data_IF_764837119162
#
_entry.id   IF_764837119162
#
_cell.length_a   1.000
_cell.length_b   1.000
_cell.length_c   1.000
_cell.angle_alpha   90.00
_cell.angle_beta   90.00
_cell.angle_gamma   90.00
#
_symmetry.space_group_name_H-M   'P 1'
#
loop_
_entity.id
_entity.type
_entity.pdbx_description
1 polymer ?
#
# COMPACT_ATOMS: atom_id res chain seq x y z
N UNK A 1 -41.11 22.67 5.00
CA UNK A 1 -39.71 22.76 5.77
C UNK A 1 -38.52 21.88 5.03
N UNK A 2 -38.28 22.34 5.20
CA UNK A 2 -36.49 22.41 4.40
C UNK A 2 -35.40 22.26 5.68
N UNK A 3 -35.20 21.09 6.06
CA UNK A 3 -34.15 20.95 6.78
C UNK A 3 -32.87 21.56 6.52
N UNK A 4 -32.49 22.83 6.40
CA UNK A 4 -30.52 22.62 6.40
C UNK A 4 -30.20 22.00 6.82
N UNK A 5 -29.01 21.21 6.63
CA UNK A 5 -28.07 20.75 6.59
C UNK A 5 -26.53 21.84 7.56
N UNK A 6 -26.55 21.35 9.17
CA UNK A 6 -26.10 22.38 9.87
C UNK A 6 -24.11 22.64 9.26
N UNK A 7 -23.81 23.55 8.94
CA UNK A 7 -22.08 23.29 8.28
C UNK A 7 -21.06 23.01 9.42
N UNK A 8 -21.80 22.77 11.00
CA UNK A 8 -21.05 22.72 11.69
C UNK A 8 -20.44 20.75 11.93
N UNK A 9 -21.57 19.84 11.41
CA UNK A 9 -21.73 18.25 11.46
C UNK A 9 -21.01 17.93 10.44
N UNK A 10 -20.49 18.50 9.57
CA UNK A 10 -19.73 18.48 8.35
C UNK A 10 -18.32 18.38 8.36
N UNK A 11 -17.89 20.11 9.11
CA UNK A 11 -16.65 20.04 9.52
C UNK A 11 -16.04 19.15 10.47
N UNK A 12 -16.92 18.50 11.53
CA UNK A 12 -16.38 18.13 12.63
C UNK A 12 -16.12 16.40 11.97
N UNK A 13 -16.63 15.85 11.17
CA UNK A 13 -16.68 15.04 10.44
C UNK A 13 -15.46 14.98 9.36
N UNK A 14 -15.06 15.74 8.81
CA UNK A 14 -13.95 15.70 7.96
C UNK A 14 -12.69 15.55 8.54
N UNK A 15 -12.82 16.74 9.98
CA UNK A 15 -11.26 16.84 10.92
C UNK A 15 -11.28 15.48 11.56
N UNK A 16 -12.79 14.68 11.99
CA UNK A 16 -12.62 13.35 12.52
C UNK A 16 -11.45 12.02 11.26
N UNK A 17 -12.56 12.36 9.79
CA UNK A 17 -11.53 11.52 8.73
C UNK A 17 -10.53 11.54 8.69
N UNK A 18 -9.85 13.23 8.34
CA UNK A 18 -8.18 13.29 8.57
C UNK A 18 -7.53 12.75 9.78
N UNK A 19 -7.76 13.53 10.94
CA UNK A 19 -7.20 12.23 12.19
C UNK A 19 -6.92 10.98 12.01
N UNK A 20 -7.87 10.12 11.53
CA UNK A 20 -7.92 8.77 11.65
C UNK A 20 -6.72 8.64 10.00
N UNK A 21 -6.76 9.23 9.27
CA UNK A 21 -5.98 8.96 8.43
C UNK A 21 -4.32 8.58 8.56
N UNK A 22 -4.25 10.37 9.42
CA UNK A 22 -2.88 10.22 9.83
C UNK A 22 -2.41 9.62 11.17
N UNK A 23 -3.51 9.27 12.21
CA UNK A 23 -2.69 8.14 12.93
C UNK A 23 -2.70 6.43 12.04
N UNK A 24 -3.42 5.94 11.08
CA UNK A 24 -3.41 5.04 10.64
C UNK A 24 -2.17 5.09 9.94
N UNK A 25 -1.90 6.05 9.11
CA UNK A 25 -0.83 6.48 7.77
C UNK A 25 0.81 6.22 8.99
N UNK A 26 0.49 7.10 9.93
CA UNK A 26 1.71 7.45 10.93
C UNK A 26 1.90 6.07 12.08
N UNK A 27 0.85 5.74 12.49
CA UNK A 27 0.72 4.39 13.11
C UNK A 27 1.58 3.05 12.02
N UNK A 28 1.18 2.92 11.15
CA UNK A 28 2.07 1.82 9.66
C UNK A 28 3.08 2.28 10.34
N UNK A 29 3.57 3.42 9.26
CA UNK A 29 5.01 3.52 9.73
C UNK A 29 5.50 3.15 11.01
N UNK A 30 5.02 3.75 12.12
CA UNK A 30 6.04 3.81 13.25
C UNK A 30 6.06 2.36 13.87
N UNK A 31 4.89 1.23 13.35
CA UNK A 31 4.97 -0.32 13.66
C UNK A 31 5.75 -0.49 12.91
N UNK A 32 6.45 -0.02 11.67
CA UNK A 32 7.43 -0.68 10.49
C UNK A 32 8.84 0.00 11.13
N UNK A 33 9.13 1.04 11.91
CA UNK A 33 10.47 1.47 12.00
C UNK A 33 10.89 0.50 13.79
N UNK A 34 9.54 0.62 14.19
CA UNK A 34 9.49 -0.43 15.15
C UNK A 34 10.22 -2.16 15.31
N UNK A 35 9.54 -2.64 13.88
CA UNK A 35 9.83 -3.91 14.04
C UNK A 35 11.60 -3.86 13.04
N UNK A 36 11.57 -2.89 12.66
CA UNK A 36 13.38 -2.61 11.90
C UNK A 36 14.28 -2.84 12.49
N UNK A 37 13.71 -1.61 13.81
CA UNK A 37 14.75 -1.42 15.31
C UNK A 37 14.86 -2.52 15.57
N UNK A 38 13.66 -3.73 15.66
CA UNK A 38 13.69 -5.01 16.96
C UNK A 38 14.52 -5.73 16.00
N UNK A 39 14.48 -5.68 14.79
CA UNK A 39 15.12 -6.53 13.73
C UNK A 39 16.51 -6.59 13.60
N UNK A 40 17.20 -5.43 13.34
CA UNK A 40 18.97 -4.66 13.74
C UNK A 40 18.78 -5.19 15.08
N UNK A 41 18.63 -4.88 16.23
CA UNK A 41 19.13 -5.25 17.48
C UNK A 41 18.84 -6.85 18.05
N UNK A 42 17.75 -7.34 17.24
CA UNK A 42 18.45 -9.06 17.47
C UNK A 42 18.92 -10.23 16.33
N UNK A 43 19.90 -8.74 15.61
CA UNK A 43 20.48 -9.95 14.58
C UNK A 43 20.02 -10.30 13.38
N UNK A 44 18.50 -10.04 13.20
CA UNK A 44 17.97 -9.75 11.72
C UNK A 44 16.68 -11.17 11.97
N UNK A 45 16.75 -11.34 13.10
CA UNK A 45 16.30 -12.83 13.23
C UNK A 45 14.37 -12.88 12.20
N UNK A 46 13.96 -11.62 12.04
CA UNK A 46 12.52 -11.25 11.97
C UNK A 46 12.92 -11.45 10.07
N UNK A 47 13.94 -11.33 9.38
CA UNK A 47 13.80 -11.71 8.10
C UNK A 47 13.97 -12.90 7.60
N UNK A 48 13.60 -13.89 8.54
CA UNK A 48 13.08 -15.66 8.42
C UNK A 48 12.13 -15.82 8.06
N UNK A 49 10.98 -14.21 8.10
CA UNK A 49 9.83 -14.23 8.08
C UNK A 49 9.55 -13.60 6.17
N UNK A 50 10.56 -13.26 5.74
CA UNK A 50 10.77 -13.14 4.14
C UNK A 50 10.08 -13.98 3.31
N UNK A 51 9.75 -13.79 2.05
CA UNK A 51 9.35 -14.71 1.12
C UNK A 51 10.13 -15.19 0.21
N UNK A 52 10.70 -16.82 0.16
CA UNK A 52 11.46 -17.43 -0.78
C UNK A 52 10.57 -18.12 -1.87
N UNK A 53 10.56 -17.75 -2.84
CA UNK A 53 10.07 -18.23 -3.23
C UNK A 53 9.69 -19.72 -3.72
N UNK A 54 8.11 -20.28 -4.12
CA UNK A 54 7.93 -21.68 -4.67
C UNK A 54 8.37 -22.67 -3.35
N UNK A 55 8.74 -22.06 -1.49
CA UNK A 55 8.15 -22.51 -0.71
C UNK A 55 7.05 -22.84 -0.01
N UNK A 56 6.22 -23.87 0.25
CA UNK A 56 5.17 -23.82 0.83
C UNK A 56 5.16 -23.65 2.24
N UNK A 57 6.04 -23.45 2.62
CA UNK A 57 5.64 -23.21 4.49
C UNK A 57 6.28 -21.73 4.31
N UNK A 58 6.60 -20.89 3.31
CA UNK A 58 6.45 -20.30 3.50
C UNK A 58 5.49 -18.84 2.84
N UNK A 59 4.27 -19.76 2.52
CA UNK A 59 3.15 -19.15 2.08
C UNK A 59 2.46 -18.00 3.15
N UNK A 60 2.74 -18.19 4.29
CA UNK A 60 2.16 -17.90 5.60
C UNK A 60 2.86 -16.64 5.73
N UNK A 61 3.95 -15.99 5.09
CA UNK A 61 5.00 -15.36 4.91
C UNK A 61 4.54 -14.38 4.80
N UNK A 62 3.59 -14.14 3.48
CA UNK A 62 3.14 -13.28 2.77
C UNK A 62 2.61 -11.99 3.09
N UNK A 63 2.25 -12.26 4.80
CA UNK A 63 1.38 -10.79 5.06
C UNK A 63 2.75 -10.30 6.11
N UNK A 64 3.32 -11.24 6.67
CA UNK A 64 4.20 -10.58 7.87
C UNK A 64 5.66 -9.77 6.93
N UNK A 65 5.79 -10.22 5.85
CA UNK A 65 6.83 -9.96 4.72
C UNK A 65 6.53 -8.86 4.20
N UNK A 66 5.43 -8.10 3.83
CA UNK A 66 4.89 -6.79 3.75
C UNK A 66 5.07 -5.71 4.94
N UNK A 67 5.49 -6.44 5.97
CA UNK A 67 6.10 -5.22 7.11
C UNK A 67 7.09 -5.46 7.77
N UNK A 68 8.58 -6.21 7.11
CA UNK A 68 9.88 -6.19 7.70
C UNK A 68 10.19 -5.49 6.11
N UNK A 69 11.59 -5.54 6.36
CA UNK A 69 12.94 -4.88 5.68
C UNK A 69 14.26 -5.17 5.74
N UNK A 70 14.93 -5.32 4.88
CA UNK A 70 16.28 -5.36 4.78
C UNK A 70 16.99 -4.00 5.30
N UNK A 71 17.21 -3.64 6.39
CA UNK A 71 18.12 -2.63 6.15
C UNK A 71 16.94 -1.25 6.58
N UNK A 72 17.33 -0.34 7.36
CA UNK A 72 16.82 1.35 7.68
C UNK A 72 16.91 2.08 6.32
N UNK A 73 17.76 2.19 5.44
CA UNK A 73 17.87 2.17 3.95
C UNK A 73 16.87 2.14 2.94
N UNK A 74 16.27 0.71 3.02
CA UNK A 74 15.03 -0.27 2.83
C UNK A 74 13.98 0.64 3.02
N UNK A 75 13.94 0.72 4.53
CA UNK A 75 12.69 1.28 4.85
C UNK A 75 12.63 2.51 5.32
N UNK A 76 13.68 3.43 4.67
CA UNK A 76 13.65 4.73 4.63
C UNK A 76 13.05 5.29 3.13
N UNK A 77 13.58 4.65 2.36
CA UNK A 77 13.00 4.53 0.90
C UNK A 77 11.70 4.51 0.40
N UNK A 78 10.57 3.77 1.30
CA UNK A 78 9.61 3.32 1.68
C UNK A 78 8.83 4.21 2.46
N UNK A 79 9.47 4.81 3.33
CA UNK A 79 8.66 5.76 4.38
C UNK A 79 7.39 6.65 3.89
N UNK A 80 8.12 7.64 3.08
CA UNK A 80 7.17 8.71 2.57
C UNK A 80 6.61 8.36 1.42
N UNK A 81 7.07 7.64 0.17
CA UNK A 81 5.88 7.25 -0.27
C UNK A 81 4.74 6.17 0.45
N UNK A 82 4.94 5.48 1.25
CA UNK A 82 4.01 4.78 1.94
C UNK A 82 2.88 5.42 2.83
N UNK A 83 3.58 6.32 3.73
CA UNK A 83 2.74 7.99 4.56
C UNK A 83 1.66 8.71 3.41
N UNK A 84 2.47 9.26 2.52
CA UNK A 84 1.27 9.61 2.15
C UNK A 84 0.54 8.60 1.11
N UNK A 85 0.66 7.56 0.38
CA UNK A 85 -0.23 7.23 -0.20
C UNK A 85 -1.28 6.13 0.96
N UNK A 86 -0.93 5.88 1.81
CA UNK A 86 -1.86 5.34 2.81
C UNK A 86 -2.68 6.29 3.66
N UNK A 87 -2.37 7.17 3.72
CA UNK A 87 -2.99 8.35 3.75
C UNK A 87 -4.09 9.05 2.89
N UNK A 88 -4.05 9.20 1.98
CA UNK A 88 -4.39 9.75 0.83
C UNK A 88 -6.05 8.83 0.42
N UNK A 89 -5.34 7.11 0.39
CA UNK A 89 -6.24 5.55 0.58
C UNK A 89 -7.27 5.87 1.84
N UNK A 90 -6.68 6.06 3.17
CA UNK A 90 -7.09 6.07 4.36
C UNK A 90 -8.65 7.71 4.10
N UNK A 91 -8.49 8.20 3.46
CA UNK A 91 -8.95 9.73 3.26
C UNK A 91 -10.67 9.18 2.89
N UNK A 92 -10.54 8.09 2.25
CA UNK A 92 -11.83 7.31 1.53
C UNK A 92 -12.07 6.38 2.69
N UNK A 93 -11.79 6.26 3.97
CA UNK A 93 -12.11 5.37 4.64
C UNK A 93 -11.54 4.74 5.48
N UNK A 94 -11.22 4.29 6.73
CA UNK A 94 -10.40 3.41 7.45
C UNK A 94 -10.55 2.09 7.00
N UNK A 95 -11.52 1.46 6.50
CA UNK A 95 -11.89 0.50 6.25
C UNK A 95 -11.38 0.17 4.67
N UNK A 96 -11.17 1.13 3.93
CA UNK A 96 -10.78 0.94 2.61
C UNK A 96 -9.25 1.00 2.37
N UNK A 97 -8.62 1.43 3.27
CA UNK A 97 -6.99 0.90 3.24
C UNK A 97 -7.24 0.04 3.75
N UNK A 98 -8.00 -0.54 4.65
CA UNK A 98 -7.09 -2.12 5.04
C UNK A 98 -7.63 -3.04 4.15
N UNK A 99 -8.97 -2.86 3.41
CA UNK A 99 -9.30 -3.90 2.24
C UNK A 99 -8.31 -3.81 1.10
N UNK A 100 -8.12 -2.34 0.78
CA UNK A 100 -7.30 -2.26 -0.51
C UNK A 100 -5.63 -2.66 -0.08
N UNK A 101 -5.35 -2.75 0.79
CA UNK A 101 -4.26 -3.01 1.58
C UNK A 101 -3.94 -4.64 1.87
N UNK A 102 -5.02 -5.56 2.46
CA UNK A 102 -5.08 -6.86 2.18
C UNK A 102 -4.92 -7.46 0.80
N UNK A 103 -5.74 -7.03 0.03
CA UNK A 103 -5.84 -7.38 -1.92
C UNK A 103 -4.11 -6.94 -2.09
N UNK A 104 -3.75 -5.98 -1.81
CA UNK A 104 -2.50 -5.44 -2.48
C UNK A 104 -1.34 -6.86 -2.12
N UNK A 105 -1.24 -6.87 -0.46
CA UNK A 105 -0.19 -7.93 0.35
C UNK A 105 -0.21 -9.40 0.03
N UNK A 106 -1.97 -9.59 -0.24
CA UNK A 106 -1.79 -11.37 -1.30
C UNK A 106 -1.59 -11.14 -2.51
N UNK A 107 -1.71 -10.61 -3.01
CA UNK A 107 -1.00 -10.48 -4.94
C UNK A 107 -0.22 -10.03 -4.86
N UNK A 108 0.31 -9.27 -4.34
CA UNK A 108 1.95 -8.68 -4.72
C UNK A 108 2.78 -10.02 -3.76
N UNK A 109 2.54 -10.66 -2.47
CA UNK A 109 3.03 -11.58 -1.89
C UNK A 109 3.04 -12.96 -2.98
N UNK A 110 2.02 -13.42 -3.63
CA UNK A 110 1.85 -14.49 -4.18
C UNK A 110 2.43 -14.51 -5.98
N UNK A 111 2.19 -13.22 -5.96
CA UNK A 111 3.32 -12.51 -7.19
C UNK A 111 4.54 -12.79 -7.43
N UNK A 112 5.74 -12.66 -5.58
CA UNK A 112 6.85 -12.47 -5.22
C UNK A 112 7.16 -14.28 -5.45
N UNK A 113 5.94 -15.53 -4.56
CA UNK A 113 6.39 -16.29 -4.00
C UNK A 113 6.13 -17.48 -5.09
N UNK A 114 5.47 -16.71 -6.62
CA UNK A 114 5.38 -17.71 -7.82
C UNK A 114 6.68 -17.38 -8.86
N UNK A 115 7.20 -16.02 -8.49
CA UNK A 115 7.92 -15.54 -10.03
C UNK A 115 9.23 -14.93 -9.51
N UNK A 116 9.61 -15.02 -8.20
CA UNK A 116 10.80 -14.59 -7.39
C UNK A 116 11.78 -15.73 -7.88
N UNK A 117 13.08 -15.03 -8.43
CA UNK A 117 14.43 -15.86 -8.33
C UNK A 117 14.83 -16.94 -7.61
N UNK A 118 15.00 -18.44 -7.84
CA UNK A 118 15.07 -19.19 -6.74
C UNK A 118 16.34 -18.67 -5.93
N UNK A 119 16.58 -18.95 -4.58
CA UNK A 119 17.44 -18.79 -3.26
C UNK A 119 17.50 -16.75 -3.03
N UNK A 120 16.38 -16.26 -3.31
CA UNK A 120 16.07 -15.36 -2.93
C UNK A 120 14.65 -15.24 -1.76
N UNK A 121 15.48 -14.09 -0.84
CA UNK A 121 14.34 -13.66 0.18
C UNK A 121 13.69 -12.20 -0.39
N UNK A 122 12.33 -12.03 -0.19
CA UNK A 122 11.54 -10.87 -0.43
C UNK A 122 11.24 -10.47 0.97
N UNK A 123 10.94 -9.17 1.57
CA UNK A 123 10.31 -8.13 2.48
C UNK A 123 10.85 -6.94 2.05
N UNK A 124 9.42 -6.47 2.48
CA UNK A 124 9.46 -4.46 2.18
C UNK A 124 8.01 -4.63 2.05
N UNK A 125 7.79 -3.04 2.40
CA UNK A 125 6.52 -2.28 2.29
C UNK A 125 6.11 -1.27 0.85
N UNK A 126 7.41 -2.37 0.19
CA UNK A 126 7.38 -1.66 -1.32
C UNK A 126 6.03 -1.75 -2.37
N UNK A 127 5.94 -3.57 -2.41
CA UNK A 127 4.90 -3.85 -2.75
C UNK A 127 2.89 -3.40 -2.51
N UNK A 128 3.13 -2.90 -1.33
CA UNK A 128 2.08 -1.95 -0.52
C UNK A 128 2.09 -0.60 -0.96
N UNK A 129 3.02 0.05 -1.24
CA UNK A 129 3.60 1.21 -2.04
C UNK A 129 2.83 1.43 -3.95
N UNK A 130 3.52 0.69 -3.96
CA UNK A 130 2.96 0.22 -5.70
C UNK A 130 1.69 0.33 -6.12
N UNK A 131 1.00 -0.94 -4.78
CA UNK A 131 -0.68 -1.45 -4.87
C UNK A 131 -1.06 -0.11 -4.39
N UNK A 132 -1.02 0.65 -3.47
CA UNK A 132 -2.06 2.04 -3.11
C UNK A 132 -1.56 3.06 -4.55
N UNK A 133 -0.46 3.51 -4.97
CA UNK A 133 0.12 3.91 -5.99
C UNK A 133 -1.18 3.60 -7.30
N UNK A 134 -1.39 2.17 -7.54
CA UNK A 134 -1.78 1.74 -8.24
C UNK A 134 -3.52 1.83 -8.04
N UNK A 135 -4.19 1.28 -7.15
CA UNK A 135 -5.17 1.75 -6.50
C UNK A 135 -5.82 3.48 -6.41
N UNK A 136 -4.71 4.35 -6.19
CA UNK A 136 -5.08 5.59 -6.68
C UNK A 136 -5.20 6.02 -7.70
N UNK A 137 -4.63 5.46 -8.77
CA UNK A 137 -4.31 6.04 -10.18
C UNK A 137 -5.75 5.42 -10.67
N UNK A 138 -5.85 4.43 -10.88
CA UNK A 138 -7.42 3.45 -11.53
C UNK A 138 -8.83 4.26 -10.79
N UNK A 139 -9.02 4.49 -9.44
CA UNK A 139 -10.01 4.59 -8.54
C UNK A 139 -10.90 5.20 -9.21
N UNK A 140 -10.91 6.76 -9.69
CA UNK A 140 -10.99 7.55 -9.97
C UNK A 140 -11.76 7.52 -11.43
N UNK A 141 -11.35 6.85 -12.19
CA UNK A 141 -12.00 6.55 -13.76
C UNK A 141 -12.88 5.25 -13.23
N UNK A 142 -12.95 4.37 -12.03
CA UNK A 142 -13.69 2.96 -11.79
C UNK A 142 -15.01 3.45 -11.21
N UNK A 143 -14.54 4.76 -10.35
CA UNK A 143 -15.96 5.38 -9.67
C UNK A 143 -16.69 6.39 -10.39
N UNK A 144 -15.78 6.53 -11.29
CA UNK A 144 -16.50 8.22 -12.42
C UNK A 144 -16.65 9.24 -11.90
N UNK A 145 -15.58 9.66 -10.47
CA UNK A 145 -15.37 10.76 -9.95
C UNK A 145 -14.09 11.30 -10.31
N UNK A 146 -14.58 12.50 -10.95
CA UNK A 146 -13.33 13.62 -11.37
C UNK A 146 -12.56 14.01 -10.74
N UNK A 147 -12.51 14.36 -9.10
CA UNK A 147 -11.66 14.22 -7.99
C UNK A 147 -10.68 13.62 -7.94
N UNK A 148 -11.22 12.46 -7.61
CA UNK A 148 -10.20 11.20 -8.00
C UNK A 148 -9.69 11.03 -9.50
N UNK A 149 -9.98 11.40 -10.16
CA UNK A 149 -9.35 10.98 -11.32
C UNK A 149 -7.71 12.05 -11.07
N UNK A 150 -8.55 13.45 -11.02
CA UNK A 150 -7.46 14.45 -10.42
C UNK A 150 -6.57 14.25 -9.49
N UNK A 151 -7.09 13.51 -8.44
CA UNK A 151 -5.99 13.43 -7.14
C UNK A 151 -4.87 11.66 -8.10
N UNK A 152 -5.67 11.17 -8.77
CA UNK A 152 -4.46 10.22 -9.76
C UNK A 152 -3.48 10.55 -10.36
N UNK A 153 -3.88 12.06 -11.17
CA UNK A 153 -3.19 12.35 -11.65
C UNK A 153 -2.10 13.44 -10.94
N UNK A 154 -2.18 13.58 -10.13
CA UNK A 154 -1.16 13.87 -9.24
C UNK A 154 -0.55 13.27 -8.70
N UNK A 155 -0.88 12.14 -8.03
CA UNK A 155 0.06 10.87 -7.56
C UNK A 155 1.05 10.26 -8.59
N UNK A 156 0.47 10.26 -10.22
CA UNK A 156 1.12 9.76 -11.21
C UNK A 156 2.32 10.82 -11.20
N UNK A 157 1.69 12.15 -11.74
CA UNK A 157 2.96 13.39 -11.38
C UNK A 157 4.25 13.01 -10.32
N UNK A 158 3.76 13.00 -9.02
CA UNK A 158 4.83 12.89 -7.90
C UNK A 158 5.48 11.83 -7.78
N UNK A 159 4.70 10.53 -7.81
CA UNK A 159 5.32 9.70 -7.76
C UNK A 159 5.54 8.36 -8.88
N UNK A 160 5.29 8.63 -10.08
CA UNK A 160 5.39 8.25 -11.31
C UNK A 160 6.71 7.38 -11.22
N UNK A 161 7.46 8.30 -11.33
CA UNK A 161 9.00 7.35 -11.21
C UNK A 161 9.33 6.19 -10.50
N UNK A 162 8.45 5.94 -9.71
CA UNK A 162 8.75 4.54 -8.81
C UNK A 162 8.27 3.10 -10.17
N UNK A 163 7.78 3.36 -10.62
CA UNK A 163 7.44 2.25 -11.66
C UNK A 163 8.77 1.96 -12.69
N UNK A 164 9.87 2.47 -12.75
CA UNK A 164 10.83 2.21 -13.26
C UNK A 164 11.32 0.66 -12.22
N UNK A 165 10.73 1.09 -11.09
CA UNK A 165 11.07 -0.31 -9.91
C UNK A 165 10.18 -1.64 -10.38
N UNK A 166 9.18 -1.27 -10.92
CA UNK A 166 8.38 -2.68 -11.56
C UNK A 166 8.89 -3.14 -12.94
N UNK A 167 10.40 -3.39 -13.19
CA UNK A 167 11.14 -3.47 -14.36
C UNK A 167 12.12 -4.35 -14.07
N UNK A 168 12.67 -5.36 -14.91
CA UNK A 168 13.68 -6.09 -14.30
C UNK A 168 14.86 -5.58 -14.25
N UNK A 169 15.33 -4.26 -14.19
CA UNK A 169 16.55 -3.89 -14.21
C UNK A 169 17.36 -3.39 -12.95
N UNK A 170 16.82 -3.74 -12.17
CA UNK A 170 17.84 -3.32 -10.90
C UNK A 170 17.98 -4.52 -10.14
N UNK A 171 18.66 -5.22 -9.59
CA UNK A 171 19.54 -6.15 -8.48
C UNK A 171 19.27 -5.40 -7.40
N UNK A 172 18.24 -6.65 -6.20
CA UNK A 172 18.20 -6.09 -4.97
C UNK A 172 16.82 -5.78 -5.05
N UNK A 173 16.04 -5.67 -6.02
CA UNK A 173 15.06 -4.94 -5.94
C UNK A 173 14.10 -6.42 -6.58
N UNK A 174 12.74 -6.67 -5.66
CA UNK A 174 11.66 -6.78 -6.11
C UNK A 174 10.48 -6.45 -7.12
N UNK A 175 11.24 -6.57 -7.73
CA UNK A 175 10.21 -6.06 -9.38
C UNK A 175 8.82 -6.73 -9.15
N UNK A 176 8.71 -8.24 -8.75
CA UNK A 176 8.17 -8.97 -9.01
C UNK A 176 6.95 -8.18 -8.20
N UNK A 177 7.15 -8.31 -6.75
CA UNK A 177 6.90 -7.52 -5.44
C UNK A 177 5.96 -6.23 -6.12
N UNK A 178 6.74 -5.50 -7.10
CA UNK A 178 6.40 -4.34 -7.44
C UNK A 178 5.13 -4.42 -8.30
N UNK A 179 5.54 -5.02 -9.25
CA UNK A 179 4.27 -5.45 -10.56
C UNK A 179 3.13 -5.78 -9.77
N UNK A 180 3.17 -7.03 -9.03
CA UNK A 180 2.26 -7.70 -8.67
C UNK A 180 1.43 -6.76 -7.62
N UNK A 181 2.42 -6.11 -7.10
CA UNK A 181 1.61 -5.02 -6.15
C UNK A 181 0.44 -4.02 -6.97
N UNK A 182 1.09 -2.99 -8.41
CA UNK A 182 0.45 -2.91 -8.81
C UNK A 182 -0.76 -3.33 -9.79
N UNK A 183 -0.79 -4.71 -9.75
CA UNK A 183 -2.22 -5.29 -10.26
C UNK A 183 -2.99 -5.28 -9.00
N UNK A 184 -2.47 -5.82 -7.97
CA UNK A 184 -3.60 -5.60 -6.38
C UNK A 184 -3.97 -4.54 -6.39
N UNK A 185 -3.27 -3.63 -6.48
CA UNK A 185 -3.82 -2.04 -6.50
C UNK A 185 -5.26 -2.06 -7.52
N UNK A 186 -4.85 -2.03 -8.55
CA UNK A 186 -5.96 -2.07 -9.79
C UNK A 186 -7.33 -3.10 -9.39
N UNK A 187 -6.60 -4.20 -9.30
CA UNK A 187 -7.67 -5.10 -8.55
C UNK A 187 -8.70 -4.62 -7.78
N UNK A 188 -8.03 -4.08 -6.42
CA UNK A 188 -8.64 -3.42 -5.30
C UNK A 188 -9.74 -2.47 -5.79
N UNK A 189 -9.51 -1.57 -6.84
CA UNK A 189 -10.26 -0.72 -7.43
C UNK A 189 -11.68 -1.04 -7.92
N UNK A 190 -11.47 -1.74 -8.85
CA UNK A 190 -12.47 -2.57 -9.36
C UNK A 190 -13.17 -3.14 -8.47
N UNK A 191 -12.61 -4.33 -7.36
CA UNK A 191 -12.93 -5.18 -6.07
C UNK A 191 -14.05 -4.04 -5.38
N UNK A 192 -13.92 -3.17 -5.29
CA UNK A 192 -14.12 -2.22 -3.97
C UNK A 192 -14.67 -1.31 -4.65
N UNK A 193 -15.25 -0.83 -6.30
CA UNK A 193 -15.79 0.22 -6.54
C UNK A 193 -17.08 1.09 -5.63
N UNK A 194 -17.34 2.05 -5.41
CA UNK A 194 -18.27 2.45 -5.10
C UNK A 194 -19.42 3.00 -5.87
N UNK A 195 -20.80 3.11 -6.49
CA UNK A 195 -20.97 3.43 -7.69
C UNK A 195 -21.70 4.88 -7.06
N UNK A 196 -21.65 5.51 -7.96
CA UNK A 196 -22.67 6.96 -8.20
C UNK A 196 -23.94 6.81 -7.75
N UNK A 197 -24.25 6.90 -6.31
CA UNK A 197 -25.80 7.21 -6.05
C UNK A 197 -26.44 7.62 -7.49
N UNK A 198 -27.47 7.19 -8.11
CA UNK A 198 -27.96 7.99 -9.47
C UNK A 198 -29.05 8.75 -8.49
N UNK A 199 -28.79 10.02 -8.69
CA UNK A 199 -30.08 10.78 -7.87
C UNK A 199 -31.07 11.09 -8.88
#
# INVERSE_FOLDING_TARGET
MTAGTTPARTGAARGGRFKTAALLAGGWLALLWLLEFYDQSNGNVLDTYGISPRDVSELRDLIPAAFLHFGYDHLAANSVPLFVLAFLTALSGAGRLIAVSAVVIIVSGAGVWLLAPPHSVTAGASGVVFGLFGYLLVRGFVDRRVVDVVLGLIVAAVYGSILWGALPNQSGVSWQAHLFGLIGGVLAAFAFRTPRAVK
#
